data_IF_530598601964
#
_entry.id   IF_530598601964
#
_cell.length_a   1.000
_cell.length_b   1.000
_cell.length_c   1.000
_cell.angle_alpha   90.00
_cell.angle_beta   90.00
_cell.angle_gamma   90.00
#
_symmetry.space_group_name_H-M   'P 1'
#
loop_
_entity.id
_entity.type
_entity.pdbx_description
1 polymer ?
#
# COMPACT_ATOMS: atom_id res chain seq x y z
N UNK A 1 7.81 -21.86 3.05
CA UNK A 1 7.22 -23.33 2.34
C UNK A 1 6.18 -23.04 1.33
N UNK A 2 6.27 -23.31 0.01
CA UNK A 2 5.40 -22.55 -0.91
C UNK A 2 3.74 -23.41 -0.77
N UNK A 3 3.03 -22.32 -1.06
CA UNK A 3 1.41 -22.07 -0.77
C UNK A 3 0.98 -21.91 -2.21
N UNK A 4 -0.37 -22.54 -2.76
CA UNK A 4 -0.93 -22.67 -3.70
C UNK A 4 -1.58 -21.18 -3.74
N UNK A 5 -1.79 -20.64 -4.74
CA UNK A 5 -2.54 -18.82 -4.69
C UNK A 5 -3.98 -19.21 -3.53
N UNK A 6 -4.51 -20.38 -4.27
CA UNK A 6 -5.76 -20.07 -3.74
C UNK A 6 -6.14 -19.99 -2.15
N UNK A 7 -4.98 -21.09 -1.71
CA UNK A 7 -4.50 -21.57 -0.41
C UNK A 7 -3.99 -19.95 0.46
N UNK A 8 -3.50 -18.98 -0.29
CA UNK A 8 -3.22 -17.96 0.17
C UNK A 8 -4.20 -16.62 0.25
N UNK A 9 -5.27 -16.99 -0.67
CA UNK A 9 -6.55 -16.12 -0.82
C UNK A 9 -6.83 -16.12 0.29
N UNK A 10 -7.31 -17.89 0.58
CA UNK A 10 -8.28 -18.12 1.60
C UNK A 10 -7.46 -17.99 2.93
N UNK A 11 -6.45 -17.93 2.98
CA UNK A 11 -5.89 -16.80 4.80
C UNK A 11 -6.04 -16.17 4.65
N UNK A 12 -6.22 -15.21 3.54
CA UNK A 12 -6.08 -13.82 3.69
C UNK A 12 -7.63 -13.18 3.39
N UNK A 13 -8.22 -13.96 2.71
CA UNK A 13 -9.54 -13.73 3.52
C UNK A 13 -10.58 -14.24 4.97
N UNK A 14 -9.94 -14.86 5.65
CA UNK A 14 -9.93 -14.82 6.83
C UNK A 14 -9.26 -14.27 7.99
N UNK A 15 -8.27 -13.77 7.29
CA UNK A 15 -7.34 -12.73 8.55
C UNK A 15 -8.04 -10.86 8.03
N UNK A 16 -8.64 -11.41 6.65
CA UNK A 16 -9.37 -10.00 6.63
C UNK A 16 -10.66 -9.98 6.94
N UNK A 17 -11.28 -11.17 7.25
CA UNK A 17 -12.23 -11.03 7.49
C UNK A 17 -13.19 -10.06 6.59
N UNK A 18 -13.32 -10.80 5.02
CA UNK A 18 -13.92 -10.53 4.45
C UNK A 18 -13.34 -11.63 3.06
N UNK A 19 -14.08 -11.85 2.27
CA UNK A 19 -13.79 -12.21 0.88
C UNK A 19 -12.86 -11.22 -0.02
N UNK A 20 -11.15 -11.96 -0.44
CA UNK A 20 -9.96 -11.48 -1.48
C UNK A 20 -10.72 -12.13 -2.46
N UNK A 21 -10.80 -11.23 -3.70
CA UNK A 21 -11.19 -10.93 -5.09
C UNK A 21 -10.44 -12.41 -5.54
N UNK A 22 -10.92 -12.98 -6.58
CA UNK A 22 -10.00 -14.20 -7.29
C UNK A 22 -8.83 -13.91 -7.86
N UNK A 23 -8.53 -12.46 -8.12
CA UNK A 23 -7.70 -11.83 -9.11
C UNK A 23 -6.54 -11.76 -8.46
N UNK A 24 -6.34 -11.16 -7.23
CA UNK A 24 -5.66 -10.68 -6.39
C UNK A 24 -4.65 -11.84 -5.91
N UNK A 25 -3.39 -11.21 -6.23
CA UNK A 25 -2.21 -12.34 -5.74
C UNK A 25 -1.14 -11.54 -4.48
N UNK A 26 -0.95 -12.44 -4.13
CA UNK A 26 0.33 -12.15 -3.31
C UNK A 26 1.21 -13.28 -2.91
N UNK A 27 2.41 -12.59 -2.83
CA UNK A 27 3.15 -13.84 -2.35
C UNK A 27 3.62 -13.47 -0.94
N UNK A 28 4.25 -14.56 -0.39
CA UNK A 28 4.44 -14.89 0.99
C UNK A 28 5.30 -14.94 1.19
N UNK A 29 6.08 -14.29 2.85
CA UNK A 29 5.28 -13.65 3.70
C UNK A 29 4.49 -12.49 3.69
N UNK A 30 3.30 -12.14 4.80
CA UNK A 30 2.52 -11.11 4.28
C UNK A 30 2.65 -10.46 6.37
N UNK A 31 2.86 -9.56 6.13
CA UNK A 31 2.46 -9.32 7.50
C UNK A 31 1.74 -8.00 8.17
N UNK A 32 1.09 -8.32 8.79
CA UNK A 32 -0.45 -7.23 9.37
C UNK A 32 -0.41 -6.49 10.79
N UNK A 33 -0.60 -5.86 11.16
CA UNK A 33 -0.93 -5.98 12.96
C UNK A 33 -2.01 -6.18 13.38
N UNK A 34 -3.47 -6.18 12.89
CA UNK A 34 -4.36 -6.53 12.72
C UNK A 34 -5.46 -7.53 11.83
N UNK A 35 -5.62 -7.00 10.58
CA UNK A 35 -5.71 -7.41 8.89
C UNK A 35 -7.28 -7.08 8.69
N UNK A 36 -8.16 -6.73 9.57
CA UNK A 36 -9.20 -6.56 9.95
C UNK A 36 -10.06 -4.90 8.52
N UNK A 37 -8.65 -4.01 8.89
CA UNK A 37 -9.20 -3.02 8.87
C UNK A 37 -7.97 -2.91 6.79
N UNK A 38 -8.41 -3.67 5.80
CA UNK A 38 -7.52 -3.88 4.99
C UNK A 38 -8.50 -4.06 3.95
N UNK A 39 -8.84 -3.09 2.53
CA UNK A 39 -9.59 -3.68 2.13
C UNK A 39 -8.98 -3.60 0.57
N UNK A 40 -9.06 -4.19 -0.18
CA UNK A 40 -8.44 -4.98 -1.95
C UNK A 40 -9.37 -5.03 -2.59
N UNK A 41 -9.15 -4.17 -3.89
CA UNK A 41 -9.83 -4.53 -5.07
C UNK A 41 -8.72 -5.47 -5.65
N UNK A 42 -10.07 -5.40 -6.86
CA UNK A 42 -9.35 -6.66 -8.04
C UNK A 42 -8.56 -6.12 -8.48
N UNK A 43 -7.66 -7.40 -9.29
CA UNK A 43 -6.66 -7.37 -9.73
C UNK A 43 -5.10 -6.84 -9.31
N UNK A 44 -5.05 -7.01 -7.76
CA UNK A 44 -4.18 -6.31 -7.12
C UNK A 44 -2.74 -7.37 -6.85
N UNK A 45 -1.76 -6.74 -7.38
CA UNK A 45 -0.60 -7.73 -7.22
C UNK A 45 0.13 -7.16 -5.45
N UNK A 46 0.60 -8.13 -4.79
CA UNK A 46 1.51 -8.01 -3.43
C UNK A 46 2.79 -8.72 -3.70
N UNK A 47 3.66 -8.18 -3.75
CA UNK A 47 4.51 -8.85 -3.66
C UNK A 47 5.43 -9.25 -1.86
N UNK A 48 6.21 -10.21 -1.99
CA UNK A 48 6.69 -10.92 -0.53
C UNK A 48 7.17 -9.43 0.36
N UNK A 49 6.63 -10.03 1.63
CA UNK A 49 7.78 -8.83 2.94
C UNK A 49 6.77 -7.61 2.98
N UNK A 50 5.99 -7.47 2.16
CA UNK A 50 4.99 -6.37 2.50
C UNK A 50 4.65 -6.37 3.99
N UNK A 51 4.65 -4.87 4.38
CA UNK A 51 3.90 -5.09 6.12
C UNK A 51 2.86 -4.06 6.01
N UNK A 52 1.96 -4.67 6.63
CA UNK A 52 0.32 -3.39 7.18
C UNK A 52 0.25 -3.16 8.25
N UNK A 53 0.57 -2.10 8.93
CA UNK A 53 0.13 -1.56 9.95
C UNK A 53 -1.47 -1.06 10.12
N UNK A 54 -2.30 -1.87 9.45
CA UNK A 54 -3.58 -1.31 9.38
C UNK A 54 -4.85 -1.06 10.65
N UNK A 55 -4.04 -0.40 11.99
CA UNK A 55 -5.31 -0.06 12.66
C UNK A 55 -6.33 1.27 11.83
N UNK A 56 -5.32 2.28 11.51
CA UNK A 56 -5.91 3.45 10.54
C UNK A 56 -7.05 3.14 9.52
N UNK A 57 -6.18 2.04 8.71
CA UNK A 57 -6.96 1.48 7.20
C UNK A 57 -6.31 1.74 6.42
N UNK A 58 -6.24 0.36 5.53
CA UNK A 58 -5.74 0.60 4.16
C UNK A 58 -6.40 0.01 3.38
N UNK A 59 -6.40 0.99 2.04
CA UNK A 59 -6.98 0.59 1.28
C UNK A 59 -6.09 0.99 -0.40
N UNK A 60 -6.63 -0.30 -1.01
CA UNK A 60 -5.65 -1.11 -2.31
C UNK A 60 -6.89 -0.66 -3.38
N UNK A 61 -6.96 0.10 -4.04
CA UNK A 61 -7.86 0.25 -5.51
C UNK A 61 -7.15 -0.81 -6.25
N UNK A 62 -8.63 -1.01 -6.79
CA UNK A 62 -8.09 -1.90 -8.58
C UNK A 62 -6.88 -1.91 -8.82
N UNK A 63 -6.16 -2.91 -9.59
CA UNK A 63 -4.82 -2.92 -10.73
C UNK A 63 -3.80 -2.28 -9.94
N UNK A 64 -4.07 -2.35 -7.99
CA UNK A 64 -2.70 -1.80 -7.67
C UNK A 64 -1.40 -2.68 -7.73
N UNK A 65 -0.29 -2.34 -8.08
CA UNK A 65 0.98 -3.20 -7.83
C UNK A 65 2.33 -2.77 -6.32
N UNK A 66 1.71 -3.91 -5.87
CA UNK A 66 2.59 -3.52 -4.31
C UNK A 66 4.09 -4.51 -4.75
N UNK A 67 5.14 -3.95 -4.54
CA UNK A 67 6.51 -4.16 -4.75
C UNK A 67 7.00 -4.84 -3.63
N UNK A 68 8.59 -5.51 -3.62
CA UNK A 68 8.78 -6.25 -2.17
C UNK A 68 9.28 -4.93 -1.29
N UNK A 69 8.79 -5.98 0.26
CA UNK A 69 8.93 -4.80 1.37
C UNK A 69 8.10 -3.63 1.41
N UNK A 70 7.26 -3.28 0.79
CA UNK A 70 6.96 -2.26 1.18
C UNK A 70 5.66 -2.19 2.87
N UNK A 71 6.05 -1.29 3.22
CA UNK A 71 5.29 -0.67 4.77
C UNK A 71 4.53 0.56 4.55
N UNK A 72 3.47 0.23 5.04
CA UNK A 72 2.16 0.99 5.21
C UNK A 72 2.00 1.14 6.99
N UNK A 73 2.08 2.20 6.91
CA UNK A 73 2.23 2.83 8.52
C UNK A 73 1.40 3.55 8.62
N UNK A 74 0.10 3.31 9.17
CA UNK A 74 -1.34 3.96 9.27
C UNK A 74 -0.95 4.93 11.10
N UNK A 75 -0.05 4.59 11.64
CA UNK A 75 -0.19 5.34 13.14
C UNK A 75 0.75 6.02 13.21
N UNK A 76 0.57 7.35 13.84
CA UNK A 76 1.79 8.19 14.21
C UNK A 76 1.36 8.27 15.53
N UNK A 77 2.76 8.62 16.13
CA UNK A 77 2.84 9.06 17.78
C UNK A 77 3.34 10.99 17.50
N UNK A 78 2.90 11.47 18.77
CA UNK A 78 2.99 12.59 19.11
C UNK A 78 4.42 12.89 19.26
N UNK A 79 5.16 13.82 18.69
CA UNK A 79 6.61 14.20 18.31
C UNK A 79 7.05 14.55 19.78
N UNK A 80 6.52 15.40 20.52
CA UNK A 80 6.66 16.21 22.07
C UNK A 80 7.37 14.72 22.76
N UNK A 81 7.96 14.34 23.40
CA UNK A 81 8.19 13.29 24.37
C UNK A 81 7.00 13.12 25.29
N UNK A 82 6.28 14.05 25.80
CA UNK A 82 4.96 13.55 26.80
C UNK A 82 4.05 13.34 25.85
N UNK A 83 4.32 13.66 24.37
CA UNK A 83 2.76 12.88 23.53
C UNK A 83 2.94 11.48 23.18
N UNK A 84 4.45 11.10 23.03
CA UNK A 84 5.23 10.23 22.09
C UNK A 84 4.15 9.20 22.72
N UNK A 85 3.77 8.51 23.67
CA UNK A 85 3.27 7.41 24.08
C UNK A 85 1.22 7.19 23.10
N UNK A 86 1.05 8.46 22.75
CA UNK A 86 -0.19 8.44 22.27
C UNK A 86 -0.09 8.08 20.70
N UNK A 87 -0.95 7.35 20.08
CA UNK A 87 -1.29 6.95 18.47
C UNK A 87 -2.11 8.24 17.86
N UNK A 88 -2.04 8.21 16.89
CA UNK A 88 -2.95 8.96 15.85
C UNK A 88 -3.00 8.36 14.69
N UNK A 89 -4.09 7.59 14.88
CA UNK A 89 -4.48 6.49 13.16
C UNK A 89 -5.10 7.51 12.44
N UNK A 90 -4.34 7.24 11.09
CA UNK A 90 -4.72 7.70 9.86
C UNK A 90 -5.00 6.76 8.59
N UNK A 91 -5.92 6.71 7.85
CA UNK A 91 -5.91 6.02 6.32
C UNK A 91 -4.93 5.96 5.53
N UNK A 92 -4.36 5.16 5.23
CA UNK A 92 -3.67 5.04 3.66
C UNK A 92 -4.81 4.57 2.64
N UNK A 93 -4.76 5.04 1.60
CA UNK A 93 -5.67 5.08 0.11
C UNK A 93 -4.96 5.03 -1.19
N UNK A 94 -4.53 3.87 -1.51
CA UNK A 94 -4.11 4.04 -3.01
C UNK A 94 -5.26 3.71 -3.81
N UNK A 95 -5.58 4.64 -4.84
CA UNK A 95 -5.88 4.45 -5.87
C UNK A 95 -5.97 3.62 -6.92
N UNK A 96 -6.78 3.27 -8.25
CA UNK A 96 -6.83 2.80 -8.94
C UNK A 96 -5.35 2.67 -9.70
N UNK A 97 -4.44 1.43 -10.13
CA UNK A 97 -3.58 1.13 -10.79
C UNK A 97 -2.16 2.20 -10.14
N UNK A 98 -2.12 2.15 -8.93
CA UNK A 98 -0.77 2.80 -8.40
C UNK A 98 0.21 1.47 -8.26
N UNK A 99 0.83 1.99 -8.81
CA UNK A 99 2.17 1.07 -8.46
C UNK A 99 3.52 1.51 -7.80
N UNK A 100 3.90 1.01 -6.59
CA UNK A 100 4.55 1.05 -5.47
C UNK A 100 5.69 0.59 -5.48
N UNK A 101 6.87 0.87 -6.04
CA UNK A 101 8.32 0.55 -5.71
C UNK A 101 8.73 -0.50 -4.44
N UNK A 102 9.57 -1.42 -4.60
CA UNK A 102 10.42 -2.03 -3.44
C UNK A 102 10.77 -0.91 -2.60
N UNK A 103 10.93 -1.36 -1.36
CA UNK A 103 11.11 -0.79 -0.07
C UNK A 103 10.97 0.51 0.16
N UNK A 104 9.74 0.67 -0.16
CA UNK A 104 9.09 2.18 -0.43
C UNK A 104 8.34 1.74 1.60
N UNK A 105 8.12 3.42 2.24
CA UNK A 105 7.46 3.49 3.36
C UNK A 105 6.18 4.38 2.89
N UNK A 106 4.96 4.11 2.87
CA UNK A 106 3.67 4.79 3.00
C UNK A 106 3.38 5.47 4.35
N UNK A 107 3.48 6.65 4.73
CA UNK A 107 2.79 7.04 5.58
C UNK A 107 1.43 7.63 6.22
N UNK A 108 1.44 7.46 7.61
CA UNK A 108 -0.48 7.75 7.59
C UNK A 108 -0.87 9.07 7.37
N UNK A 109 -2.19 8.76 6.73
CA UNK A 109 -3.10 10.00 5.96
C UNK A 109 -2.78 9.72 4.37
N UNK A 110 -1.97 9.16 4.13
CA UNK A 110 -1.62 9.37 2.95
C UNK A 110 -2.50 8.73 1.87
N UNK A 111 -2.80 9.61 0.83
CA UNK A 111 -3.32 8.99 -0.77
C UNK A 111 -2.78 8.89 -1.74
N UNK A 112 -2.73 8.05 -1.92
CA UNK A 112 -1.57 8.37 -3.69
C UNK A 112 -2.64 8.20 -4.65
N UNK A 113 -3.00 9.16 -5.75
CA UNK A 113 -3.66 9.07 -6.75
C UNK A 113 -3.68 8.33 -8.44
N UNK A 114 -4.54 7.59 -8.47
CA UNK A 114 -4.94 7.14 -10.10
C UNK A 114 -4.08 7.11 -10.53
N UNK A 115 -2.94 5.91 -10.97
CA UNK A 115 -2.52 5.86 -12.07
C UNK A 115 -0.65 6.40 -11.39
N UNK A 116 -0.49 6.46 -10.15
CA UNK A 116 0.83 6.72 -9.91
C UNK A 116 1.57 6.41 -9.48
N UNK A 117 2.96 6.56 -9.85
CA UNK A 117 4.10 5.36 -9.61
C UNK A 117 4.88 5.96 -8.76
N UNK A 118 5.22 4.86 -7.28
CA UNK A 118 6.32 5.79 -6.37
C UNK A 118 7.20 4.89 -6.72
N UNK A 119 8.96 5.47 -6.85
CA UNK A 119 9.87 5.06 -6.73
C UNK A 119 10.32 4.52 -6.07
N UNK A 120 11.11 3.33 -6.35
CA UNK A 120 11.86 2.32 -4.90
C UNK A 120 12.21 2.73 -4.07
N UNK A 121 12.24 2.42 -2.98
CA UNK A 121 13.36 3.42 -1.41
C UNK A 121 12.39 4.72 -1.12
N UNK A 122 11.30 5.03 -1.85
CA UNK A 122 10.64 5.53 -1.26
C UNK A 122 10.50 5.80 -0.10
N UNK A 123 10.06 7.11 0.44
CA UNK A 123 9.39 7.60 2.04
C UNK A 123 7.87 8.52 1.40
N UNK A 124 6.90 8.20 1.30
CA UNK A 124 5.98 8.85 0.94
C UNK A 124 5.06 9.36 1.93
N UNK A 125 5.53 10.62 2.28
CA UNK A 125 4.93 11.67 4.11
C UNK A 125 3.29 12.56 3.05
N UNK A 126 3.19 12.89 2.18
CA UNK A 126 2.05 13.56 1.82
C UNK A 126 1.57 13.03 0.16
N UNK A 127 0.24 13.55 0.41
CA UNK A 127 -0.43 12.55 -1.03
C UNK A 127 0.11 12.90 -2.08
N UNK A 128 -0.05 11.60 -3.27
CA UNK A 128 0.67 12.43 -4.59
C UNK A 128 -0.34 12.26 -5.47
N UNK A 129 -0.58 13.17 -6.22
CA UNK A 129 -1.69 13.71 -7.12
C UNK A 129 -1.32 12.21 -8.29
N UNK A 130 -2.54 12.20 -8.72
CA UNK A 130 -2.78 11.10 -10.24
C UNK A 130 -1.85 11.61 -11.29
N UNK A 131 -1.62 10.12 -11.97
CA UNK A 131 -0.80 9.98 -13.08
C UNK A 131 0.24 11.05 -12.80
N UNK A 132 1.36 10.65 -12.03
CA UNK A 132 2.59 11.31 -11.35
C UNK A 132 3.79 9.97 -11.31
N UNK A 133 4.67 9.95 -11.56
CA UNK A 133 5.80 9.85 -11.12
C UNK A 133 6.38 10.06 -9.50
N UNK A 134 6.47 10.00 -8.38
CA UNK A 134 7.07 10.32 -7.39
C UNK A 134 8.13 9.65 -6.92
N UNK A 135 8.80 9.98 -6.46
CA UNK A 135 10.48 9.34 -5.61
C UNK A 135 11.27 9.93 -4.89
N UNK A 136 11.85 9.34 -3.81
CA UNK A 136 12.95 9.99 -3.37
C UNK A 136 12.37 9.66 -1.35
N UNK A 137 13.04 10.71 -0.64
CA UNK A 137 12.83 10.38 0.76
C UNK A 137 13.31 12.15 1.32
N UNK A 138 12.08 12.68 1.59
CA UNK A 138 10.90 12.79 1.46
C UNK A 138 10.51 12.15 -0.21
N UNK A 139 9.34 11.40 -0.86
CA UNK A 139 8.93 11.84 -2.16
C UNK A 139 8.85 13.24 -2.69
N UNK A 140 9.06 13.28 -3.76
CA UNK A 140 8.67 14.59 -4.55
C UNK A 140 8.32 14.29 -5.99
N UNK A 141 7.68 14.66 -6.57
CA UNK A 141 6.96 14.55 -8.11
C UNK A 141 8.06 14.68 -8.74
N UNK A 142 8.38 13.02 -9.76
CA UNK A 142 9.47 13.96 -10.50
C UNK A 142 9.12 14.01 -12.02
N UNK A 143 7.78 13.51 -12.33
CA UNK A 143 7.31 14.10 -13.88
C UNK A 143 5.94 13.45 -13.48
N UNK A 144 5.21 13.86 -14.53
CA UNK A 144 3.72 13.49 -15.22
C UNK A 144 3.83 12.22 -16.41
N UNK A 145 2.98 11.42 -15.82
CA UNK A 145 3.02 10.07 -16.84
C UNK A 145 1.65 10.81 -17.90
N UNK A 146 2.39 10.53 -18.94
CA UNK A 146 1.76 10.98 -20.62
C UNK A 146 0.76 9.50 -20.64
N UNK A 147 -0.36 10.08 -21.11
CA UNK A 147 -1.23 8.52 -21.94
C UNK A 147 -0.64 8.29 -23.58
N UNK A 148 0.01 6.30 -23.58
CA UNK A 148 0.05 6.29 -24.34
C UNK A 148 -1.29 6.37 -25.37
N UNK A 149 -1.10 7.27 -26.61
CA UNK A 149 -2.53 6.99 -27.38
C UNK A 149 -1.71 5.87 -28.48
N UNK A 150 -2.53 5.13 -28.68
CA UNK A 150 -2.26 3.93 -29.72
C UNK A 150 -3.11 4.90 -30.79
N UNK A 151 -2.36 4.10 -31.93
CA UNK A 151 -2.46 5.35 -33.12
C UNK A 151 -3.00 3.90 -34.33
#
# INVERSE_FOLDING_TARGET
SYHEPEEVRNLLSRLFGKPVDPSVKVFPPFYTDFGKNIKIGKNVFINACCHFQDHGGVELGDGCQIGHNVVFATLNHGLAPEDRSNTYPAPIVLKKNVWVGSNSTILSGVTIGENAVVGAGSVVTKDIPANTVAGGVPARIIKHIESVVSH
#
